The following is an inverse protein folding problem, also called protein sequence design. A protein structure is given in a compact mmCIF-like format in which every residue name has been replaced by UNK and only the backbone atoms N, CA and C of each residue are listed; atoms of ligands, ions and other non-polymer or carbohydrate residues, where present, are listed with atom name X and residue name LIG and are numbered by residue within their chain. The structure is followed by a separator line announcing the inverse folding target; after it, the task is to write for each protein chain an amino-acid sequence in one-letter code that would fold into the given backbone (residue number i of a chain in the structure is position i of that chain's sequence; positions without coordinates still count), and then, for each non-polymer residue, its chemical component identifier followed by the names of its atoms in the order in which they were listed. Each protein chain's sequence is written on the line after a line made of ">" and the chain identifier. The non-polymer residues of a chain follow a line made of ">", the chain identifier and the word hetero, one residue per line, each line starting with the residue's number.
data_IF_272186289848
#
_entry.id   IF_272186289848
#
_cell.length_a   1.000
_cell.length_b   1.000
_cell.length_c   1.000
_cell.angle_alpha   90.00
_cell.angle_beta   90.00
_cell.angle_gamma   90.00
#
_symmetry.space_group_name_H-M   'P 1'
#
loop_
_entity.id
_entity.type
_entity.pdbx_description
1 polymer ?
#
# COMPACT_ATOMS: atom_id res chain seq x y z
N UNK A 1 16.16 5.41 6.95
CA UNK A 1 15.40 6.03 7.83
C UNK A 1 16.29 6.47 8.64
N UNK A 2 17.12 7.10 8.92
CA UNK A 2 18.83 7.65 9.49
C UNK A 2 18.45 8.26 10.64
N UNK A 3 17.09 8.61 11.26
CA UNK A 3 17.21 9.07 12.32
C UNK A 3 15.30 8.98 12.60
N UNK A 4 15.10 8.66 14.16
CA UNK A 4 13.72 8.70 14.46
C UNK A 4 12.83 9.71 14.50
N UNK A 5 13.21 11.05 14.05
CA UNK A 5 12.55 12.04 13.46
C UNK A 5 12.09 11.89 11.98
N UNK A 6 12.88 11.82 11.22
CA UNK A 6 12.14 11.27 9.86
C UNK A 6 11.61 9.76 9.84
N UNK A 7 11.91 8.53 10.39
CA UNK A 7 10.98 7.44 10.71
C UNK A 7 9.62 8.24 11.24
N UNK A 8 9.19 8.59 12.36
CA UNK A 8 7.89 9.14 13.03
C UNK A 8 7.75 10.75 11.53
N UNK A 9 7.78 11.54 10.81
CA UNK A 9 7.16 12.07 10.24
C UNK A 9 7.10 11.36 8.51
N UNK A 10 7.72 10.24 8.75
CA UNK A 10 7.38 9.29 6.94
C UNK A 10 5.95 8.40 7.82
N UNK A 11 5.88 8.07 9.11
CA UNK A 11 4.87 7.46 9.57
C UNK A 11 3.65 8.17 9.40
N UNK A 12 4.05 9.36 9.79
CA UNK A 12 2.44 10.29 9.91
C UNK A 12 2.08 11.08 8.53
N UNK A 13 3.05 11.02 7.68
CA UNK A 13 2.48 11.44 6.18
C UNK A 13 1.85 10.30 5.73
N UNK A 14 1.87 9.12 6.54
CA UNK A 14 0.61 7.82 5.53
C UNK A 14 -0.74 7.97 5.74
N UNK A 15 -0.77 8.94 7.30
CA UNK A 15 -2.42 9.39 7.84
C UNK A 15 -2.75 10.39 7.51
N UNK A 16 -2.94 10.65 6.17
CA UNK A 16 -3.72 11.97 5.27
C UNK A 16 -4.68 11.11 4.15
N UNK A 17 -5.72 11.50 4.10
CA UNK A 17 -7.21 11.44 3.20
C UNK A 17 -6.14 11.07 1.78
N UNK A 18 -5.63 11.76 1.33
CA UNK A 18 -5.11 11.97 0.23
C UNK A 18 -4.54 10.65 -0.29
N UNK A 19 -4.35 9.84 1.13
CA UNK A 19 -3.48 8.19 0.96
C UNK A 19 -4.54 6.92 1.62
N UNK A 20 -6.12 7.67 1.57
CA UNK A 20 -6.80 6.88 2.02
C UNK A 20 -8.09 6.75 1.07
N UNK A 21 -8.68 5.50 1.44
CA UNK A 21 -9.77 5.32 0.68
C UNK A 21 -10.93 4.21 1.18
N UNK A 22 -11.81 4.49 0.94
CA UNK A 22 -12.69 3.47 1.85
C UNK A 22 -12.35 2.02 1.22
N UNK A 23 -12.65 0.72 2.29
CA UNK A 23 -11.42 -0.12 1.71
C UNK A 23 -12.30 -0.96 2.53
N UNK A 24 -13.47 -1.86 2.13
CA UNK A 24 -14.38 -2.88 2.96
C UNK A 24 -13.04 -4.04 3.79
N UNK A 25 -13.40 -4.01 5.13
CA UNK A 25 -12.90 -4.93 6.30
C UNK A 25 -12.03 -6.03 5.69
N UNK A 26 -12.74 -6.82 5.19
CA UNK A 26 -12.20 -8.18 4.79
C UNK A 26 -11.59 -8.15 3.66
N UNK A 27 -11.35 -6.99 2.71
CA UNK A 27 -10.30 -7.26 1.91
C UNK A 27 -9.10 -6.65 2.51
N UNK A 28 -9.14 -5.04 3.15
CA UNK A 28 -7.94 -4.48 4.07
C UNK A 28 -7.31 -5.70 4.88
N UNK A 29 -7.78 -5.86 5.74
CA UNK A 29 -7.52 -6.97 6.98
C UNK A 29 -7.37 -8.31 6.58
N UNK A 30 -6.90 -8.97 5.17
CA UNK A 30 -6.70 -10.23 5.39
C UNK A 30 -6.02 -10.19 3.48
N UNK A 31 -6.58 -10.60 3.11
CA UNK A 31 -5.94 -10.51 1.48
C UNK A 31 -4.72 -9.71 1.05
N UNK A 32 -5.45 -8.33 1.11
CA UNK A 32 -4.28 -6.96 1.07
C UNK A 32 -3.04 -6.85 1.89
N UNK A 33 -3.37 -7.07 3.18
CA UNK A 33 -2.71 -7.13 4.97
C UNK A 33 -1.47 -8.30 4.18
N UNK A 34 -1.74 -9.62 3.91
CA UNK A 34 -1.23 -10.71 3.88
C UNK A 34 -0.07 -10.77 2.58
N UNK A 35 -0.83 -9.59 1.74
CA UNK A 35 0.36 -9.51 0.50
C UNK A 35 1.16 -8.39 0.73
N UNK A 36 0.47 -7.27 2.12
CA UNK A 36 1.71 -6.49 2.24
C UNK A 36 3.05 -6.81 3.13
N UNK A 37 2.56 -8.03 4.27
CA UNK A 37 3.19 -8.05 4.99
C UNK A 37 4.47 -9.09 4.01
N UNK A 38 3.81 -10.07 3.03
CA UNK A 38 5.02 -10.54 1.90
C UNK A 38 5.97 -9.59 1.81
N UNK A 39 5.57 -8.48 1.30
CA UNK A 39 6.12 -7.64 0.27
C UNK A 39 7.21 -7.48 1.36
N UNK A 40 7.28 -6.32 2.60
CA UNK A 40 7.70 -6.28 3.34
C UNK A 40 8.24 -7.18 4.00
N UNK A 41 8.20 -8.31 4.19
CA UNK A 41 9.16 -9.87 4.70
C UNK A 41 10.34 -9.67 3.46
N UNK A 42 10.05 -9.69 2.54
CA UNK A 42 11.18 -10.07 1.36
C UNK A 42 12.26 -9.00 1.01
N UNK A 43 11.54 -7.64 0.99
CA UNK A 43 12.18 -6.51 1.57
C UNK A 43 13.43 -6.21 2.18
N UNK A 44 13.05 -6.92 3.66
CA UNK A 44 13.98 -6.65 4.72
C UNK A 44 14.30 -7.66 4.77
N UNK A 45 14.44 -8.91 4.70
CA UNK A 45 15.27 -9.94 4.87
C UNK A 45 16.12 -10.66 4.03
N UNK A 46 15.53 -10.48 2.47
CA UNK A 46 16.69 -10.72 1.22
C UNK A 46 17.40 -9.71 0.58
N UNK A 47 17.12 -8.62 1.04
CA UNK A 47 18.04 -7.39 0.25
C UNK A 47 17.64 -7.41 -0.90
N UNK A 48 16.03 -6.43 -1.04
CA UNK A 48 15.16 -6.54 -1.83
C UNK A 48 14.98 -5.13 -1.87
N UNK A 49 15.45 -4.15 -3.28
CA UNK A 49 15.17 -2.53 -3.49
C UNK A 49 13.08 -3.28 -3.97
N UNK A 50 12.40 -1.99 -3.37
CA UNK A 50 11.17 -2.42 -3.95
C UNK A 50 10.83 -1.02 -4.39
N UNK A 51 10.06 -1.11 -5.17
CA UNK A 51 9.11 0.08 -5.99
C UNK A 51 7.78 -0.72 -5.76
N UNK A 52 6.87 -0.09 -5.40
CA UNK A 52 5.63 -0.25 -4.80
C UNK A 52 4.26 0.88 -5.36
N UNK A 53 3.34 0.14 -6.64
CA UNK A 53 2.56 1.62 -7.13
C UNK A 53 1.01 0.79 -6.38
N UNK A 54 -0.19 1.43 -6.49
CA UNK A 54 -1.29 0.71 -5.60
C UNK A 54 -2.17 2.09 -5.96
N UNK A 55 -3.82 1.19 -5.55
CA UNK A 55 -4.23 2.54 -6.05
C UNK A 55 -6.18 2.04 -6.12
N UNK A 56 -7.20 2.37 -5.74
CA UNK A 56 -8.58 1.94 -6.41
C UNK A 56 -8.65 1.91 -7.34
N UNK A 57 -9.32 1.17 -8.44
CA UNK A 57 -10.49 1.04 -9.33
C UNK A 57 -12.05 2.02 -9.34
N UNK A 58 -11.62 3.38 -9.49
CA UNK A 58 -13.19 3.27 -9.30
C UNK A 58 -14.27 3.28 -10.97
N UNK A 59 -14.88 2.53 -10.39
CA UNK A 59 -16.02 2.47 -11.62
C UNK A 59 -17.46 3.11 -11.37
N UNK A 60 -18.28 3.40 -12.68
CA UNK A 60 -19.21 4.01 -12.86
C UNK A 60 -20.54 3.43 -11.95
N UNK A 61 -20.63 2.30 -11.64
CA UNK A 61 -21.33 1.48 -10.86
C UNK A 61 -21.04 1.40 -9.54
N UNK A 62 -20.01 2.11 -8.59
CA UNK A 62 -19.10 1.77 -7.63
C UNK A 62 -20.66 2.12 -6.48
N UNK A 63 -20.72 1.79 -5.39
CA UNK A 63 -22.05 2.35 -4.29
C UNK A 63 -21.77 3.69 -3.44
N UNK A 64 -21.96 4.44 -3.56
CA UNK A 64 -22.27 5.96 -2.69
C UNK A 64 -22.21 5.77 -1.17
N UNK A 65 -21.22 5.76 -0.71
CA UNK A 65 -21.66 6.17 1.24
C UNK A 65 -21.66 7.34 1.33
N UNK A 66 -22.79 7.77 2.26
CA UNK A 66 -22.59 9.20 2.64
C UNK A 66 -21.86 10.32 1.57
N UNK A 67 -22.63 10.01 0.01
CA UNK A 67 -21.90 10.83 -0.63
C UNK A 67 -20.17 11.16 -1.25
N UNK A 68 -19.79 9.82 -1.09
CA UNK A 68 -18.34 9.44 -1.52
C UNK A 68 -18.59 7.67 -2.84
N UNK A 69 -18.06 8.50 -3.11
CA UNK A 69 -18.03 6.85 -4.12
C UNK A 69 -16.67 5.66 -3.31
N UNK A 70 -17.54 4.59 -3.54
CA UNK A 70 -16.83 3.72 -2.36
C UNK A 70 -15.83 2.60 -3.65
N UNK A 71 -14.57 2.62 -4.28
CA UNK A 71 -14.20 1.49 -4.78
C UNK A 71 -14.45 0.08 -4.40
N UNK A 72 -14.96 -0.65 -4.92
CA UNK A 72 -14.74 -1.88 -5.30
C UNK A 72 -13.58 -2.97 -4.98
N UNK A 73 -12.74 -2.38 -5.55
CA UNK A 73 -11.60 -3.17 -6.51
C UNK A 73 -10.54 -2.27 -6.52
N UNK A 74 -9.02 -2.91 -6.29
CA UNK A 74 -8.18 -1.99 -5.71
C UNK A 74 -6.68 -3.00 -6.87
N UNK A 75 -5.50 -2.44 -6.98
CA UNK A 75 -4.63 -2.89 -7.68
C UNK A 75 -3.48 -2.45 -7.39
N UNK A 76 -2.15 -3.33 -7.03
CA UNK A 76 -0.65 -3.16 -6.74
C UNK A 76 -0.23 -3.81 -7.44
N UNK A 77 0.84 -2.97 -8.24
CA UNK A 77 2.00 -3.31 -8.83
C UNK A 77 3.55 -3.67 -8.07
N UNK A 78 3.87 -4.33 -7.54
CA UNK A 78 5.04 -4.51 -7.22
C UNK A 78 6.25 -4.89 -7.91
N UNK A 79 7.33 -3.59 -7.90
CA UNK A 79 8.87 -4.05 -9.01
C UNK A 79 9.79 -4.32 -7.38
N UNK A 80 11.13 -5.39 -7.52
CA UNK A 80 11.66 -5.58 -7.39
C UNK A 80 13.09 -5.78 -7.65
N UNK A 81 14.02 -5.45 -7.13
CA UNK A 81 15.41 -5.92 -7.69
C UNK A 81 16.28 -6.43 -6.75
N UNK A 82 17.41 -7.44 -6.82
CA UNK A 82 18.05 -7.57 -5.91
C UNK A 82 19.00 -5.92 -5.41
N UNK A 83 18.89 -5.73 -4.21
CA UNK A 83 19.96 -4.35 -3.76
C UNK A 83 21.44 -4.76 -3.89
N UNK A 84 22.26 -5.76 -4.40
CA UNK A 84 23.50 -5.53 -4.42
C UNK A 84 23.64 -6.05 -6.02
N UNK A 85 22.73 -7.07 -6.76
CA UNK A 85 22.85 -7.07 -8.36
C UNK A 85 22.41 -6.35 -9.02
N UNK A 86 21.16 -5.40 -8.50
CA UNK A 86 20.57 -4.40 -9.59
C UNK A 86 19.45 -5.40 -10.29
N UNK A 87 19.04 -6.63 -10.36
CA UNK A 87 18.38 -7.64 -11.29
C UNK A 87 17.42 -7.69 -10.73
#
# INVERSE_FOLDING_TARGET
>A
GDSDAVARQAEDDTFVYTNAVPQVAQLNQRSWLSLEDYVLQNARSEGFRISVFTGPVFRDDDPLYQGVQVPLEFWKVVAMIDADSGE
#
